data_IF_171005766502
#
_entry.id   IF_171005766502
#
_cell.length_a   1.000
_cell.length_b   1.000
_cell.length_c   1.000
_cell.angle_alpha   90.00
_cell.angle_beta   90.00
_cell.angle_gamma   90.00
#
_symmetry.space_group_name_H-M   'P 1'
#
loop_
_entity.id
_entity.type
_entity.pdbx_description
1 polymer ?
#
# COMPACT_ATOMS: atom_id res chain seq x y z
N UNK A 1 -38.53 30.81 -11.47
CA UNK A 1 -37.13 31.18 -11.25
C UNK A 1 -36.58 30.57 -10.30
N UNK A 2 -37.44 30.87 -9.15
CA UNK A 2 -36.54 30.71 -7.95
C UNK A 2 -36.29 28.83 -7.90
N UNK A 3 -37.23 28.32 -8.29
CA UNK A 3 -36.99 26.79 -8.49
C UNK A 3 -36.36 26.23 -9.20
N UNK A 4 -35.92 26.65 -9.81
CA UNK A 4 -34.48 26.51 -10.78
C UNK A 4 -33.69 27.06 -10.11
N UNK A 5 -33.26 27.61 -9.75
CA UNK A 5 -31.78 28.36 -9.08
C UNK A 5 -31.88 27.62 -7.67
N UNK A 6 -32.83 26.78 -7.20
CA UNK A 6 -32.68 25.98 -5.95
C UNK A 6 -31.69 24.36 -5.96
N UNK A 7 -32.63 24.26 -6.84
CA UNK A 7 -32.44 22.68 -7.77
C UNK A 7 -30.65 23.13 -8.04
N UNK A 8 -30.33 23.97 -9.18
CA UNK A 8 -29.08 24.38 -9.84
C UNK A 8 -28.31 23.80 -8.39
N UNK A 9 -28.32 24.99 -7.64
CA UNK A 9 -27.47 25.25 -6.23
C UNK A 9 -27.74 23.58 -5.51
N UNK A 10 -28.62 23.04 -5.36
CA UNK A 10 -28.83 21.64 -5.01
C UNK A 10 -27.61 20.35 -5.58
N UNK A 11 -27.77 20.55 -6.90
CA UNK A 11 -27.03 19.66 -7.72
C UNK A 11 -25.49 20.21 -7.55
N UNK A 12 -25.20 21.21 -7.61
CA UNK A 12 -23.75 22.29 -7.32
C UNK A 12 -23.48 22.19 -6.16
N UNK A 13 -24.26 21.70 -5.26
CA UNK A 13 -23.36 22.00 -3.80
C UNK A 13 -22.95 20.24 -3.88
N UNK A 14 -23.32 19.12 -4.50
CA UNK A 14 -23.38 17.42 -4.28
C UNK A 14 -22.29 17.71 -5.12
N UNK A 15 -22.50 18.28 -6.29
CA UNK A 15 -21.18 18.31 -7.37
C UNK A 15 -19.61 18.52 -6.87
N UNK A 16 -19.55 19.47 -5.71
CA UNK A 16 -18.42 20.09 -4.85
C UNK A 16 -18.20 18.49 -3.93
N UNK A 17 -19.07 17.82 -3.46
CA UNK A 17 -18.91 17.26 -2.32
C UNK A 17 -18.05 15.65 -3.09
N UNK A 18 -18.75 15.33 -4.43
CA UNK A 18 -18.19 14.29 -4.85
C UNK A 18 -16.90 14.43 -5.09
N UNK A 19 -16.11 14.99 -6.04
CA UNK A 19 -14.84 15.44 -6.23
C UNK A 19 -14.21 15.58 -5.20
N UNK A 20 -14.84 16.23 -4.00
CA UNK A 20 -13.65 16.27 -2.95
C UNK A 20 -13.76 15.08 -2.25
N UNK A 21 -14.79 13.87 -2.20
CA UNK A 21 -15.09 13.03 -1.41
C UNK A 21 -13.77 11.90 -2.71
N UNK A 22 -13.67 11.86 -3.86
CA UNK A 22 -12.34 11.04 -4.90
C UNK A 22 -11.48 11.91 -4.46
N UNK A 23 -11.27 13.18 -4.51
CA UNK A 23 -9.59 13.63 -4.19
C UNK A 23 -9.28 13.23 -2.91
N UNK A 24 -10.31 13.03 -1.99
CA UNK A 24 -9.60 12.79 -0.54
C UNK A 24 -9.59 11.20 -0.34
N UNK A 25 -10.22 10.37 -0.97
CA UNK A 25 -10.01 8.87 -1.43
C UNK A 25 -8.89 8.87 -1.98
N UNK A 26 -8.54 9.21 -2.97
CA UNK A 26 -7.24 9.09 -3.98
C UNK A 26 -5.94 9.47 -2.76
N UNK A 27 -6.27 10.82 -2.52
CA UNK A 27 -4.98 10.61 -1.08
C UNK A 27 -4.67 10.23 -0.07
N UNK A 28 -6.28 9.80 0.41
CA UNK A 28 -6.00 8.63 1.12
C UNK A 28 -5.16 7.15 1.10
N UNK A 29 -5.62 6.79 -0.34
CA UNK A 29 -4.81 5.64 -1.04
C UNK A 29 -3.66 5.91 -1.15
N UNK A 30 -3.11 7.29 -1.56
CA UNK A 30 -1.46 7.66 -1.53
C UNK A 30 -0.83 7.66 -0.15
N UNK A 31 -1.66 7.92 1.07
CA UNK A 31 -0.99 7.56 2.49
C UNK A 31 -0.97 6.35 2.62
N UNK A 32 -1.92 5.37 2.58
CA UNK A 32 -1.44 3.61 2.57
C UNK A 32 -0.38 3.01 1.65
N UNK A 33 -0.33 3.69 0.06
CA UNK A 33 0.50 3.11 -0.90
C UNK A 33 1.94 3.62 0.04
N UNK A 34 1.94 5.07 0.44
CA UNK A 34 3.57 5.35 0.77
C UNK A 34 3.69 4.72 2.21
N UNK A 35 2.67 4.45 3.09
CA UNK A 35 3.06 3.66 3.86
C UNK A 35 3.57 2.14 4.03
N UNK A 36 2.90 1.32 3.19
CA UNK A 36 3.61 0.42 2.72
C UNK A 36 5.31 0.43 2.31
N UNK A 37 5.17 0.81 1.16
CA UNK A 37 6.25 0.97 0.61
C UNK A 37 7.69 1.35 1.42
N UNK A 38 7.28 2.30 2.79
CA UNK A 38 8.21 3.07 3.38
C UNK A 38 8.26 2.03 4.54
N UNK A 39 7.48 1.04 4.97
CA UNK A 39 7.71 0.54 5.99
C UNK A 39 8.71 -0.67 5.60
N UNK A 40 8.64 -1.40 4.15
CA UNK A 40 9.27 -2.82 3.92
C UNK A 40 10.83 -2.00 3.41
N UNK A 41 10.99 -0.62 3.00
CA UNK A 41 12.22 -0.07 2.31
C UNK A 41 12.91 0.31 4.23
N UNK A 42 12.09 0.25 5.39
CA UNK A 42 13.07 0.88 6.07
C UNK A 42 14.09 0.40 6.69
N UNK A 43 15.02 0.29 6.77
CA UNK A 43 15.99 -0.03 7.63
C UNK A 43 15.81 -0.29 9.09
N UNK A 44 15.47 -1.63 9.24
CA UNK A 44 15.23 -1.81 10.73
C UNK A 44 16.69 -1.72 11.71
N UNK A 45 17.70 -2.03 11.24
CA UNK A 45 18.84 -1.47 12.62
C UNK A 45 18.62 0.50 12.55
N UNK A 46 18.27 1.42 11.18
CA UNK A 46 17.94 2.54 11.96
C UNK A 46 17.09 2.66 12.95
N UNK A 47 15.71 2.04 12.55
CA UNK A 47 14.70 1.96 13.78
C UNK A 47 14.78 1.48 14.86
N UNK A 48 15.77 0.86 14.94
CA UNK A 48 15.91 0.22 16.36
C UNK A 48 17.01 1.12 17.24
N UNK A 49 18.23 1.81 16.38
CA UNK A 49 18.79 2.90 17.02
C UNK A 49 18.09 3.94 17.59
N UNK A 50 17.11 4.42 16.36
CA UNK A 50 16.27 6.14 16.99
C UNK A 50 15.45 5.37 18.11
N UNK A 51 14.45 4.13 17.99
CA UNK A 51 14.03 4.01 19.36
C UNK A 51 14.81 3.87 20.51
N UNK A 52 16.21 3.06 20.45
CA UNK A 52 16.70 2.95 21.70
C UNK A 52 17.21 4.97 22.13
N UNK A 53 17.47 5.43 20.94
CA UNK A 53 17.39 7.00 21.63
C UNK A 53 15.74 7.38 22.07
N UNK A 54 14.74 6.91 22.54
CA UNK A 54 14.03 6.94 23.18
C UNK A 54 12.70 7.52 22.43
N UNK A 55 12.89 7.42 20.80
CA UNK A 55 11.53 7.45 19.54
C UNK A 55 10.41 6.63 19.73
N UNK A 56 9.15 6.95 20.55
CA UNK A 56 7.85 6.26 20.64
C UNK A 56 7.69 5.83 19.37
N UNK A 57 8.17 6.51 18.15
CA UNK A 57 7.23 6.62 16.78
C UNK A 57 8.27 5.26 16.11
N UNK A 58 9.80 5.55 16.06
CA UNK A 58 10.80 4.40 15.74
C UNK A 58 10.43 3.12 16.44
N UNK A 59 10.04 2.75 17.71
CA UNK A 59 9.37 1.45 18.33
C UNK A 59 8.49 1.04 17.71
N UNK A 60 7.52 1.93 17.50
CA UNK A 60 6.43 1.20 16.59
C UNK A 60 6.14 1.09 15.71
N UNK A 61 7.10 1.67 14.72
CA UNK A 61 7.47 1.00 13.57
C UNK A 61 8.71 0.12 13.20
N UNK A 62 9.28 -0.24 13.92
CA UNK A 62 10.08 -1.31 14.16
C UNK A 62 9.25 -2.63 14.63
N UNK A 63 7.89 -2.36 15.51
CA UNK A 63 7.35 -3.60 15.93
C UNK A 63 6.79 -3.73 14.40
N UNK A 64 6.20 -2.68 14.17
CA UNK A 64 5.27 -3.42 12.87
C UNK A 64 6.38 -3.76 11.53
N UNK A 65 7.26 -3.74 11.32
CA UNK A 65 8.40 -4.33 10.37
C UNK A 65 8.89 -5.20 10.60
N UNK A 66 8.96 -5.70 12.02
CA UNK A 66 9.06 -7.58 12.54
C UNK A 66 7.99 -7.72 12.35
N UNK A 67 6.27 -7.47 11.78
CA UNK A 67 5.33 -8.37 11.52
C UNK A 67 4.29 -7.70 10.62
N UNK A 68 5.14 -7.94 9.84
CA UNK A 68 5.01 -7.10 7.81
C UNK A 68 3.23 -7.60 8.05
N UNK A 69 3.04 -8.88 8.17
CA UNK A 69 1.90 -9.28 7.46
C UNK A 69 0.60 -9.36 7.31
N UNK A 70 1.23 -8.98 8.96
CA UNK A 70 -0.93 -8.03 9.74
C UNK A 70 -0.65 -6.60 9.19
N UNK A 71 0.49 -6.02 8.95
CA UNK A 71 0.35 -4.71 8.59
C UNK A 71 0.26 -4.43 6.90
N UNK A 72 1.03 -5.51 5.86
CA UNK A 72 0.49 -5.19 4.63
C UNK A 72 -0.98 -5.78 4.44
N UNK A 73 -1.62 -6.93 5.26
CA UNK A 73 -3.21 -6.79 5.20
C UNK A 73 -3.76 -5.96 5.52
N UNK A 74 -3.56 -5.00 6.03
CA UNK A 74 -4.29 -4.31 6.82
C UNK A 74 -4.39 -2.99 5.83
N UNK A 75 -3.56 -2.86 4.93
CA UNK A 75 -2.75 -1.54 3.81
C UNK A 75 -4.00 -1.90 2.96
N UNK A 76 -3.34 -3.07 2.72
CA UNK A 76 -3.77 -3.86 0.89
C UNK A 76 -5.54 -3.89 1.57
N UNK A 77 -5.98 -4.17 2.35
CA UNK A 77 -7.84 -4.09 2.44
C UNK A 77 -8.06 -2.76 2.19
N UNK A 78 -7.44 -1.44 3.09
CA UNK A 78 -7.64 -0.08 2.92
C UNK A 78 -7.48 0.10 1.66
N UNK A 79 -6.52 0.39 0.53
CA UNK A 79 -6.21 0.41 -1.03
C UNK A 79 -7.24 -0.02 -1.30
N UNK A 80 -7.76 -1.44 -1.24
CA UNK A 80 -8.87 -2.05 -1.86
C UNK A 80 -10.35 -1.57 -1.84
N UNK A 81 -10.41 -1.33 -0.27
CA UNK A 81 -11.46 -0.24 -0.05
C UNK A 81 -11.83 0.97 -0.88
N UNK A 82 -10.51 1.56 -0.82
CA UNK A 82 -10.78 2.72 -1.32
C UNK A 82 -10.77 2.85 -2.91
N UNK A 83 -9.79 2.13 -3.32
CA UNK A 83 -10.54 2.02 -4.92
C UNK A 83 -11.51 1.77 -5.34
N UNK A 84 -12.13 0.78 -4.33
CA UNK A 84 -14.18 0.54 -4.82
C UNK A 84 -15.24 1.40 -4.89
N UNK A 85 -14.71 2.56 -3.37
CA UNK A 85 -14.98 3.64 -3.26
C UNK A 85 -15.11 4.62 -4.56
N UNK A 86 -14.01 4.47 -4.57
CA UNK A 86 -13.65 6.07 -5.63
C UNK A 86 -13.99 5.15 -7.27
N UNK A 87 -14.16 4.22 -7.83
CA UNK A 87 -14.93 3.42 -8.75
C UNK A 87 -16.50 3.83 -8.18
N UNK A 88 -17.42 3.40 -7.65
CA UNK A 88 -18.45 4.09 -7.32
C UNK A 88 -19.03 5.87 -6.90
N UNK A 89 -18.00 6.70 -6.97
CA UNK A 89 -18.33 8.02 -6.57
C UNK A 89 -17.72 8.33 -7.96
N UNK A 90 -16.72 7.61 -8.91
CA UNK A 90 -16.69 8.29 -10.45
C UNK A 90 -17.57 8.11 -11.11
N UNK A 91 -18.11 6.78 -10.82
CA UNK A 91 -19.13 6.54 -12.36
C UNK A 91 -20.35 6.96 -12.24
N UNK A 92 -21.35 8.02 -11.70
CA UNK A 92 -22.26 8.18 -11.37
C UNK A 92 -22.79 9.79 -11.89
N UNK A 93 -22.21 10.80 -11.20
CA UNK A 93 -22.46 11.96 -12.18
C UNK A 93 -21.58 13.06 -12.54
N UNK A 94 -20.30 12.64 -12.75
CA UNK A 94 -19.31 13.09 -13.35
C UNK A 94 -19.66 12.63 -14.80
N UNK A 95 -19.80 11.26 -14.99
CA UNK A 95 -20.08 10.84 -16.51
C UNK A 95 -21.29 11.16 -16.95
N UNK A 96 -22.29 11.47 -15.95
CA UNK A 96 -23.96 12.07 -16.58
C UNK A 96 -23.34 13.49 -17.58
N UNK A 97 -22.65 14.24 -16.55
CA UNK A 97 -22.92 15.97 -17.19
C UNK A 97 -21.74 15.81 -18.50
N UNK A 98 -20.80 15.24 -18.64
CA UNK A 98 -19.93 15.00 -19.80
C UNK A 98 -20.82 14.41 -21.00
N UNK A 99 -21.82 13.19 -20.45
CA UNK A 99 -22.95 12.64 -21.49
C UNK A 99 -23.26 14.15 -22.02
N UNK A 100 -24.30 14.76 -21.07
CA UNK A 100 -25.15 15.93 -21.54
C UNK A 100 -23.66 17.08 -22.65
N UNK A 101 -22.97 16.97 -22.46
CA UNK A 101 -22.15 17.58 -22.75
C UNK A 101 -21.40 17.28 -24.53
N UNK A 102 -20.90 15.86 -24.29
CA UNK A 102 -20.77 14.64 -25.88
C UNK A 102 -22.40 15.18 -26.65
N UNK A 103 -23.65 15.03 -25.90
CA UNK A 103 -24.39 15.25 -26.64
C UNK A 103 -24.69 16.90 -27.47
N UNK A 104 -24.05 17.60 -26.37
CA UNK A 104 -24.54 18.88 -27.11
C UNK A 104 -23.44 19.71 -28.13
N UNK A 105 -22.03 18.68 -28.26
CA UNK A 105 -20.83 18.49 -29.33
C UNK A 105 -21.39 17.75 -30.45
N UNK A 106 -22.58 17.30 -30.35
CA UNK A 106 -23.25 16.46 -31.83
C UNK A 106 -22.37 14.89 -31.66
N UNK A 107 -22.30 14.54 -30.52
CA UNK A 107 -22.04 12.58 -30.29
C UNK A 107 -24.08 12.03 -30.38
N UNK A 108 -23.63 11.18 -31.04
CA UNK A 108 -25.36 10.26 -30.75
C UNK A 108 -25.43 10.30 -29.26
N UNK A 109 -26.70 10.17 -29.29
CA UNK A 109 -27.17 9.88 -27.76
C UNK A 109 -27.23 8.41 -27.32
N UNK A 110 -27.26 7.41 -28.08
CA UNK A 110 -26.55 6.29 -28.25
C UNK A 110 -25.35 5.73 -27.63
N UNK A 111 -24.33 6.39 -27.86
CA UNK A 111 -22.83 6.40 -27.83
C UNK A 111 -23.08 7.39 -26.51
N UNK A 112 -23.28 8.65 -26.48
CA UNK A 112 -22.37 9.48 -25.36
C UNK A 112 -22.45 8.71 -24.20
N UNK A 113 -23.43 8.01 -23.55
CA UNK A 113 -23.00 7.70 -22.05
C UNK A 113 -21.85 6.53 -21.81
N UNK A 114 -21.95 6.10 -23.02
CA UNK A 114 -20.43 5.00 -22.50
C UNK A 114 -19.54 5.29 -23.13
N UNK A 115 -19.41 6.52 -24.31
CA UNK A 115 -18.22 7.31 -24.37
C UNK A 115 -17.85 8.50 -22.93
N UNK A 116 -18.33 8.74 -22.70
CA UNK A 116 -18.35 9.43 -21.52
C UNK A 116 -18.58 9.28 -20.12
N UNK A 117 -18.88 7.23 -19.65
CA UNK A 117 -18.61 7.01 -18.96
C UNK A 117 -16.63 6.77 -18.96
N UNK A 118 -16.74 5.83 -20.30
CA UNK A 118 -14.98 5.61 -20.58
C UNK A 118 -14.33 6.47 -20.29
N UNK A 119 -14.18 7.89 -20.67
CA UNK A 119 -13.13 9.48 -20.61
C UNK A 119 -13.18 9.70 -19.11
N UNK A 120 -14.15 9.61 -18.48
CA UNK A 120 -14.16 9.44 -17.25
C UNK A 120 -13.53 8.73 -16.18
N UNK A 121 -13.20 7.39 -16.26
CA UNK A 121 -12.95 6.31 -15.43
C UNK A 121 -11.52 6.47 -16.56
N UNK A 122 -11.18 6.49 -17.46
CA UNK A 122 -9.84 6.79 -18.01
C UNK A 122 -8.83 7.94 -17.48
N UNK A 123 -9.52 9.08 -16.78
CA UNK A 123 -9.23 9.94 -16.27
C UNK A 123 -8.57 9.90 -15.05
N UNK A 124 -9.98 9.58 -14.05
CA UNK A 124 -10.07 9.05 -12.63
C UNK A 124 -8.49 7.99 -12.60
N UNK A 125 -8.88 7.23 -13.13
CA UNK A 125 -7.75 5.98 -13.20
C UNK A 125 -6.48 6.61 -13.30
N UNK A 126 -6.14 7.03 -13.89
CA UNK A 126 -5.03 7.97 -14.44
C UNK A 126 -4.58 8.88 -13.10
N UNK A 127 -5.40 9.60 -12.83
CA UNK A 127 -5.11 10.49 -11.58
C UNK A 127 -4.72 9.45 -10.21
N UNK A 128 -5.72 8.08 -10.20
CA UNK A 128 -5.29 7.74 -8.80
C UNK A 128 -3.96 6.68 -9.07
N UNK A 129 -3.66 6.82 -10.13
CA UNK A 129 -2.58 5.54 -10.19
C UNK A 129 -1.21 6.46 -9.92
N UNK A 130 -1.19 7.92 -10.38
CA UNK A 130 -0.41 9.21 -10.55
C UNK A 130 -0.17 9.13 -8.74
N UNK A 131 -1.49 9.84 -8.13
CA UNK A 131 -1.41 10.57 -7.49
C UNK A 131 -1.81 9.84 -6.13
N UNK A 132 -2.51 8.41 -6.13
CA UNK A 132 -3.04 7.48 -5.05
C UNK A 132 -1.75 6.73 -5.25
N UNK A 133 -0.94 6.23 -6.24
CA UNK A 133 0.02 5.15 -5.81
C UNK A 133 1.52 5.62 -6.24
N UNK A 134 1.90 5.76 -7.59
CA UNK A 134 3.01 5.60 -8.38
C UNK A 134 3.80 7.43 -7.43
N UNK A 135 3.34 8.13 -7.10
CA UNK A 135 3.90 9.04 -6.75
C UNK A 135 4.19 9.06 -5.10
N UNK A 136 3.12 8.58 -4.10
CA UNK A 136 3.32 8.26 -2.76
C UNK A 136 4.19 7.10 -2.60
N UNK A 137 4.14 6.13 -3.38
CA UNK A 137 5.41 5.33 -3.35
C UNK A 137 6.59 5.57 -3.29
N UNK A 138 6.76 6.31 -4.54
CA UNK A 138 8.26 6.81 -4.96
C UNK A 138 8.66 7.91 -3.69
N UNK A 139 7.49 8.83 -2.95
CA UNK A 139 8.03 9.15 -1.93
C UNK A 139 8.08 7.99 -0.99
N UNK A 140 7.54 7.30 -0.27
CA UNK A 140 7.63 6.14 0.65
C UNK A 140 9.21 5.80 0.49
N UNK A 141 9.51 5.42 -0.70
CA UNK A 141 11.31 4.52 -1.00
C UNK A 141 11.94 5.97 -0.37
N UNK A 142 12.11 7.16 -0.75
CA UNK A 142 12.70 8.29 -0.48
C UNK A 142 13.21 8.61 0.49
N UNK A 143 12.01 8.55 1.32
CA UNK A 143 11.99 8.66 3.02
C UNK A 143 11.32 7.85 3.61
N UNK A 144 11.89 6.47 3.17
CA UNK A 144 11.21 4.99 3.98
C UNK A 144 11.40 5.42 5.61
N UNK A 145 12.22 5.67 6.18
CA UNK A 145 12.40 5.92 7.74
C UNK A 145 11.38 6.93 8.40
N UNK A 146 11.86 7.92 7.85
CA UNK A 146 10.57 8.90 8.29
C UNK A 146 9.31 8.87 7.99
N UNK A 147 9.07 8.37 6.54
CA UNK A 147 7.40 8.38 6.43
C UNK A 147 7.03 6.89 7.31
N UNK A 148 7.61 6.18 7.03
CA UNK A 148 7.28 4.84 8.65
C UNK A 148 7.53 5.09 10.37
N UNK A 149 8.23 6.48 10.33
CA UNK A 149 8.10 6.49 11.74
C UNK A 149 6.75 7.72 12.13
N UNK A 150 6.30 8.20 10.96
CA UNK A 150 5.24 9.13 10.69
C UNK A 150 3.54 8.27 10.73
N UNK A 151 4.04 7.31 10.00
CA UNK A 151 2.22 6.39 9.91
C UNK A 151 2.58 5.37 10.92
N UNK A 152 3.27 4.68 11.57
CA UNK A 152 3.70 4.00 12.24
C UNK A 152 2.49 3.78 13.30
N UNK A 153 1.79 4.88 13.78
CA UNK A 153 1.24 4.92 14.82
C UNK A 153 -0.12 4.88 14.13
N UNK A 154 -0.78 6.17 13.46
CA UNK A 154 -2.01 5.60 12.28
C UNK A 154 -2.14 4.25 11.88
N UNK A 155 -1.26 3.41 11.48
CA UNK A 155 -1.44 2.16 11.21
C UNK A 155 -1.38 1.09 12.02
N UNK A 156 -0.69 1.62 13.39
CA UNK A 156 -1.15 0.42 14.32
C UNK A 156 -2.71 0.51 14.64
N UNK A 157 -3.36 1.53 14.50
CA UNK A 157 -4.30 2.12 15.40
C UNK A 157 -5.36 1.08 13.96
N UNK A 158 -5.00 1.53 13.21
CA UNK A 158 -5.67 0.59 11.49
C UNK A 158 -5.58 -0.97 12.02
N UNK A 159 -4.45 -1.23 12.44
CA UNK A 159 -4.14 -2.73 12.15
C UNK A 159 -4.80 -3.73 13.29
N UNK A 160 -5.16 -2.61 14.05
CA UNK A 160 -5.93 -3.32 15.54
C UNK A 160 -7.48 -3.14 15.42
N UNK A 161 -7.76 -2.44 14.36
CA UNK A 161 -9.13 -2.16 13.67
C UNK A 161 -9.54 -3.31 12.95
N UNK A 162 -8.41 -3.38 12.12
CA UNK A 162 -8.88 -4.67 10.61
C UNK A 162 -8.40 -6.01 11.22
N UNK A 163 -7.73 -6.32 12.38
CA UNK A 163 -7.80 -7.83 13.16
C UNK A 163 -9.02 -8.41 12.96
N UNK A 164 -10.04 -8.45 13.21
CA UNK A 164 -11.07 -9.43 12.76
C UNK A 164 -10.71 -10.14 10.99
N UNK A 165 -10.77 -8.91 10.56
CA UNK A 165 -11.00 -9.11 8.65
C UNK A 165 -9.53 -9.57 8.68
N UNK A 166 -8.69 -9.15 8.68
CA UNK A 166 -7.24 -10.07 8.63
C UNK A 166 -6.99 -11.45 9.21
N UNK A 167 -7.80 -12.07 10.12
CA UNK A 167 -7.65 -12.99 10.84
C UNK A 167 -8.40 -13.99 9.99
N UNK A 168 -9.33 -13.30 9.55
CA UNK A 168 -10.57 -14.18 8.42
C UNK A 168 -9.87 -14.16 7.03
N UNK A 169 -9.12 -13.62 6.74
CA UNK A 169 -8.35 -13.63 5.28
C UNK A 169 -7.27 -14.77 5.76
N UNK A 170 -6.55 -14.53 6.76
CA UNK A 170 -5.33 -15.52 7.18
C UNK A 170 -5.73 -16.88 7.17
N UNK A 171 -6.83 -16.80 7.44
CA UNK A 171 -7.98 -18.31 8.14
C UNK A 171 -8.22 -18.98 6.18
N UNK A 172 -8.34 -17.81 5.46
CA UNK A 172 -9.03 -18.28 4.22
C UNK A 172 -7.83 -18.52 3.26
N UNK A 173 -6.48 -17.81 3.14
CA UNK A 173 -5.27 -18.08 2.75
C UNK A 173 -5.20 -19.79 2.97
N UNK A 174 -4.47 -20.13 4.47
CA UNK A 174 -4.32 -21.06 5.41
C UNK A 174 -4.81 -22.12 4.47
N UNK A 175 -6.35 -22.40 4.60
CA UNK A 175 -7.72 -23.38 4.12
C UNK A 175 -6.87 -23.41 2.51
N UNK A 176 -6.81 -22.60 1.31
CA UNK A 176 -6.40 -22.92 0.13
C UNK A 176 -4.77 -23.26 0.34
N UNK A 177 -4.13 -22.92 0.89
CA UNK A 177 -2.54 -23.50 1.47
C UNK A 177 -2.49 -25.15 1.33
N UNK A 178 -3.34 -25.75 2.21
CA UNK A 178 -3.96 -26.92 2.92
C UNK A 178 -4.40 -27.00 1.38
N UNK A 179 -5.67 -27.17 0.67
CA UNK A 179 -5.96 -27.29 -0.43
C UNK A 179 -5.02 -28.21 -1.41
N UNK A 180 -3.96 -26.59 -1.49
CA UNK A 180 -3.37 -26.80 -2.85
C UNK A 180 -1.67 -27.77 -2.41
N UNK A 181 -1.65 -28.18 -0.79
CA UNK A 181 -0.49 -28.98 -0.51
C UNK A 181 0.38 -27.89 -0.64
N UNK A 182 0.50 -26.83 -0.12
CA UNK A 182 2.01 -26.09 -0.58
C UNK A 182 2.23 -25.64 0.55
N UNK A 183 3.90 -26.01 1.11
CA UNK A 183 4.62 -25.95 1.69
C UNK A 183 4.73 -24.66 1.85
N UNK A 184 4.48 -23.75 3.19
CA UNK A 184 5.32 -22.72 3.74
C UNK A 184 6.62 -23.05 3.70
N UNK A 185 7.90 -21.94 2.94
CA UNK A 185 8.90 -22.23 2.61
C UNK A 185 9.54 -21.83 4.24
N UNK A 186 9.96 -22.56 5.16
CA UNK A 186 10.70 -22.56 6.40
C UNK A 186 12.21 -21.70 6.09
N UNK A 187 12.32 -20.52 6.29
CA UNK A 187 12.83 -19.48 6.53
C UNK A 187 14.19 -19.63 7.11
N UNK A 188 14.17 -20.67 7.70
CA UNK A 188 15.19 -21.22 8.46
C UNK A 188 16.76 -21.95 7.36
N UNK A 189 17.69 -20.37 7.29
CA UNK A 189 19.04 -20.83 6.99
C UNK A 189 19.35 -21.86 7.12
N UNK A 190 19.23 -22.78 5.96
CA UNK A 190 20.34 -24.29 6.69
C UNK A 190 21.54 -24.15 6.93
N UNK A 191 22.24 -24.81 6.94
CA UNK A 191 23.89 -25.39 7.42
C UNK A 191 24.87 -24.69 5.68
N UNK A 192 23.55 -25.47 4.84
CA UNK A 192 24.50 -25.65 3.64
C UNK A 192 23.72 -24.16 2.80
N UNK A 193 22.83 -23.56 3.05
CA UNK A 193 22.94 -21.99 2.75
C UNK A 193 24.22 -21.22 3.22
N UNK A 194 24.41 -20.93 4.58
CA UNK A 194 25.41 -20.04 5.37
C UNK A 194 26.72 -20.50 4.59
N UNK A 195 26.87 -21.96 3.90
CA UNK A 195 28.31 -22.24 3.62
C UNK A 195 28.16 -21.81 2.46
N UNK A 196 27.28 -22.11 1.36
CA UNK A 196 26.83 -21.59 0.24
C UNK A 196 27.55 -19.65 -0.19
N UNK A 197 26.81 -18.74 0.76
CA UNK A 197 26.87 -17.40 1.25
C UNK A 197 28.69 -17.30 1.27
N UNK A 198 29.00 -18.18 2.26
CA UNK A 198 30.51 -17.67 2.35
C UNK A 198 31.28 -18.00 1.19
N UNK A 199 31.13 -19.47 0.79
CA UNK A 199 31.93 -19.66 -0.47
C UNK A 199 31.41 -18.68 -1.24
N UNK A 200 30.21 -17.84 -1.70
CA UNK A 200 30.61 -16.51 -2.58
C UNK A 200 31.14 -15.40 -1.84
N UNK A 201 30.78 -15.40 -0.90
CA UNK A 201 31.37 -14.19 -0.26
C UNK A 201 33.03 -14.43 -0.49
N UNK A 202 34.23 -15.95 -0.44
CA UNK A 202 35.17 -16.01 -0.66
C UNK A 202 36.11 -15.82 -2.14
N UNK A 203 34.71 -16.43 -3.60
CA UNK A 203 35.27 -16.25 -4.68
C UNK A 203 35.09 -14.56 -5.32
N UNK A 204 34.48 -13.82 -4.27
CA UNK A 204 34.48 -12.26 -4.98
C UNK A 204 35.33 -11.66 -3.88
N UNK A 205 35.70 -12.09 -3.67
CA UNK A 205 37.25 -11.29 -2.91
C UNK A 205 36.60 -10.47 -1.79
N UNK A 206 35.44 -10.50 -0.66
CA UNK A 206 35.20 -9.69 -0.04
C UNK A 206 35.42 -9.94 1.25
N UNK A 207 35.69 -12.02 1.50
CA UNK A 207 35.81 -12.06 2.65
C UNK A 207 37.44 -12.29 2.73
N UNK A 208 38.31 -11.71 3.33
CA UNK A 208 39.41 -11.80 4.12
C UNK A 208 39.69 -13.04 4.72
N UNK A 209 40.55 -14.30 4.39
CA UNK A 209 40.62 -15.51 4.86
C UNK A 209 41.20 -15.34 6.69
N UNK A 210 40.39 -14.98 7.99
CA UNK A 210 40.73 -15.00 9.15
C UNK A 210 40.24 -16.00 10.14
N UNK A 211 39.29 -16.54 9.65
CA UNK A 211 39.05 -18.03 10.54
C UNK A 211 38.83 -19.54 9.88
N UNK A 212 40.20 -20.03 9.46
CA UNK A 212 40.43 -21.15 9.66
C UNK A 212 40.97 -21.37 11.49
N UNK A 213 41.46 -20.08 11.59
CA UNK A 213 42.25 -20.71 13.30
C UNK A 213 41.34 -20.75 14.64
N UNK A 214 39.92 -19.74 14.04
CA UNK A 214 39.08 -19.78 15.87
C UNK A 214 38.25 -21.45 15.11
N UNK A 215 37.39 -22.01 14.26
CA UNK A 215 37.01 -23.11 13.79
C UNK A 215 37.71 -24.32 14.20
N UNK A 216 39.29 -24.55 14.56
CA UNK A 216 39.61 -25.29 15.46
C UNK A 216 40.08 -25.99 16.63
N UNK A 217 40.04 -24.74 17.60
CA UNK A 217 40.06 -24.20 18.81
C UNK A 217 38.22 -24.82 19.28
N UNK A 218 37.52 -24.61 18.64
CA UNK A 218 35.79 -24.48 19.03
C UNK A 218 35.52 -26.21 18.78
N UNK A 219 36.21 -26.89 18.41
CA UNK A 219 35.80 -28.26 17.91
C UNK A 219 36.58 -29.35 18.52
N UNK A 220 37.57 -29.12 18.97
CA UNK A 220 38.45 -30.08 19.36
C UNK A 220 39.42 -29.47 20.44
N UNK A 221 39.08 -29.79 21.48
CA UNK A 221 39.60 -29.58 23.12
C UNK A 221 40.55 -30.07 23.50
#
# INVERSE_FOLDING_TARGET
>A
MEHSVIFVRQTQFFYMDEIIIIIGLIVLNGIFAMSEVALISARKSRLSSDAKKGSKSAKVALKLANDPDRFLSTVQIGITLIGILTGIYSGNRIASDLTETMISWGVSTTYAAALAQGVIVVIVTYLTIIFGELVPKRIGMSVAEKAAKVMARPMRVLATIALPFVWLLSKSTELIFNLLNIKEADNKVTEEEIKSIIEEGTEEGEVQPVENDIMQRVFHP
#
